data_IF_568627828417
#
_entry.id   IF_568627828417
#
_cell.length_a   1.000
_cell.length_b   1.000
_cell.length_c   1.000
_cell.angle_alpha   90.00
_cell.angle_beta   90.00
_cell.angle_gamma   90.00
#
_symmetry.space_group_name_H-M   'P 1'
#
loop_
_entity.id
_entity.type
_entity.pdbx_description
1 polymer ?
#
# COMPACT_ATOMS: atom_id res chain seq x y z
N UNK A 1 -20.62 -5.27 30.58
CA UNK A 1 -19.66 -5.63 29.11
C UNK A 1 -18.95 -4.20 28.65
N UNK A 2 -17.82 -4.54 29.05
CA UNK A 2 -16.91 -3.05 28.54
C UNK A 2 -16.61 -3.21 26.91
N UNK A 3 -16.69 -2.33 26.49
CA UNK A 3 -16.51 -2.03 24.92
C UNK A 3 -15.13 -1.85 25.01
N UNK A 4 -14.32 -2.44 24.76
CA UNK A 4 -12.40 -2.00 24.66
C UNK A 4 -12.67 -1.45 23.38
N UNK A 5 -12.33 -0.52 23.55
CA UNK A 5 -12.74 0.46 21.85
C UNK A 5 -10.94 1.02 22.18
N UNK A 6 -10.00 0.12 21.95
CA UNK A 6 -8.51 0.65 21.64
C UNK A 6 -8.88 2.00 20.98
N UNK A 7 -8.17 2.77 21.71
CA UNK A 7 -7.71 3.66 20.63
C UNK A 7 -7.01 3.78 20.10
N UNK A 8 -7.51 4.35 18.51
CA UNK A 8 -6.67 4.56 17.22
C UNK A 8 -5.10 4.48 17.67
N UNK A 9 -4.38 3.90 17.38
CA UNK A 9 -2.82 4.35 17.97
C UNK A 9 -2.67 5.86 16.70
N UNK A 10 -2.13 6.23 17.72
CA UNK A 10 -1.95 7.92 16.38
C UNK A 10 -1.08 7.18 15.20
N UNK A 11 -1.57 7.51 13.94
CA UNK A 11 -1.18 6.90 12.98
C UNK A 11 -0.10 6.93 12.69
N UNK A 12 1.15 8.01 13.49
CA UNK A 12 2.77 8.22 13.55
C UNK A 12 3.13 7.08 14.30
N UNK A 13 2.59 6.22 15.35
CA UNK A 13 3.21 5.19 15.76
C UNK A 13 3.31 3.70 15.36
N UNK A 14 2.45 3.65 14.78
CA UNK A 14 2.25 2.35 13.50
C UNK A 14 3.53 2.10 12.55
N UNK A 15 2.79 4.19 11.95
CA UNK A 15 4.42 4.14 11.28
C UNK A 15 5.64 4.19 11.66
N UNK A 16 6.25 4.43 12.97
CA UNK A 16 7.16 4.27 13.69
C UNK A 16 7.70 2.85 13.52
N UNK A 17 6.79 2.32 14.33
CA UNK A 17 7.09 0.33 14.39
C UNK A 17 7.40 0.18 13.13
N UNK A 18 6.75 0.39 12.56
CA UNK A 18 6.88 -0.58 10.45
C UNK A 18 8.04 0.43 10.38
N UNK A 19 8.26 1.36 10.84
CA UNK A 19 10.01 1.76 10.02
C UNK A 19 10.84 1.39 11.13
N UNK A 20 10.60 0.71 12.15
CA UNK A 20 11.89 -0.12 12.67
C UNK A 20 11.78 -1.46 12.41
N UNK A 21 10.62 -1.88 12.18
CA UNK A 21 10.58 -3.76 11.76
C UNK A 21 11.46 -3.32 10.35
N UNK A 22 11.34 -2.78 8.94
CA UNK A 22 11.89 -2.59 8.02
C UNK A 22 13.23 -2.23 7.98
N UNK A 23 13.95 -1.16 9.25
CA UNK A 23 15.14 -1.28 9.39
C UNK A 23 15.98 -2.09 10.09
N UNK A 24 15.26 -3.58 10.71
CA UNK A 24 15.99 -4.33 11.32
C UNK A 24 15.46 -5.89 10.15
N UNK A 25 15.13 -5.63 9.43
CA UNK A 25 14.60 -6.65 8.39
C UNK A 25 15.85 -6.49 6.82
N UNK A 26 16.06 -5.14 6.90
CA UNK A 26 16.73 -4.82 6.13
C UNK A 26 18.63 -5.13 6.52
N UNK A 27 18.42 -4.95 7.58
CA UNK A 27 19.93 -5.06 8.12
C UNK A 27 19.98 -6.72 8.52
N UNK A 28 19.05 -7.56 8.72
CA UNK A 28 19.41 -8.95 8.38
C UNK A 28 19.63 -9.44 7.06
N UNK A 29 19.20 -8.79 6.30
CA UNK A 29 18.89 -9.69 4.65
C UNK A 29 20.37 -8.96 4.07
N UNK A 30 20.32 -7.32 4.19
CA UNK A 30 21.69 -6.95 3.54
C UNK A 30 22.93 -7.94 3.23
N UNK A 31 23.38 -8.63 4.41
CA UNK A 31 24.75 -9.49 3.60
C UNK A 31 24.81 -10.18 2.57
N UNK A 32 23.21 -10.92 2.42
CA UNK A 32 22.67 -11.95 1.58
C UNK A 32 22.32 -10.91 0.29
N UNK A 33 21.74 -9.85 -0.06
CA UNK A 33 21.13 -9.54 -0.90
C UNK A 33 21.99 -8.08 -1.53
N UNK A 34 21.21 -8.08 -3.00
CA UNK A 34 21.81 -6.72 -3.36
C UNK A 34 21.04 -5.32 -2.67
N UNK A 35 21.72 -3.85 -2.18
CA UNK A 35 20.41 -3.40 -1.86
C UNK A 35 19.44 -2.86 -2.55
N UNK A 36 19.71 -2.85 -3.83
CA UNK A 36 18.75 -2.69 -4.81
C UNK A 36 17.19 -3.30 -4.90
N UNK A 37 17.70 -4.67 -4.67
CA UNK A 37 17.09 -6.14 -4.73
C UNK A 37 15.95 -5.78 -3.71
N UNK A 38 17.07 -5.94 -2.52
CA UNK A 38 16.40 -5.85 -1.06
C UNK A 38 14.95 -5.06 -1.28
N UNK A 39 15.56 -3.53 -1.26
CA UNK A 39 14.78 -2.40 -1.41
C UNK A 39 13.19 -2.15 -2.26
N UNK A 40 13.56 -3.02 -3.45
CA UNK A 40 12.53 -3.62 -4.30
C UNK A 40 11.45 -4.33 -3.74
N UNK A 41 11.89 -5.13 -3.70
CA UNK A 41 11.08 -6.42 -2.31
C UNK A 41 10.56 -6.21 -1.38
N UNK A 42 10.82 -5.36 -0.65
CA UNK A 42 10.53 -4.87 0.53
C UNK A 42 9.40 -3.36 0.12
N UNK A 43 9.77 -2.35 -0.84
CA UNK A 43 8.53 -1.81 -1.44
C UNK A 43 7.89 -2.34 -1.92
N UNK A 44 7.67 -3.42 -2.45
CA UNK A 44 6.47 -4.11 -3.13
C UNK A 44 5.93 -5.19 -1.77
N UNK A 45 6.19 -5.80 -0.97
CA UNK A 45 5.91 -6.14 0.28
C UNK A 45 4.86 -5.24 0.88
N UNK A 46 5.05 -3.99 1.14
CA UNK A 46 4.47 -2.45 1.66
C UNK A 46 3.33 -2.33 0.99
N UNK A 47 3.70 -2.71 -0.03
CA UNK A 47 2.94 -2.38 -1.28
C UNK A 47 1.35 -3.35 -0.98
N UNK A 48 1.92 -4.78 -0.99
CA UNK A 48 0.75 -5.49 -0.98
C UNK A 48 -0.24 -5.34 0.61
N UNK A 49 0.83 -5.62 1.34
CA UNK A 49 -0.02 -4.64 2.54
C UNK A 49 -0.37 -4.26 2.84
N UNK A 50 -0.88 -2.62 2.49
CA UNK A 50 -0.82 -1.80 2.38
C UNK A 50 -2.31 -1.74 1.30
N UNK A 51 -2.55 -2.56 0.37
CA UNK A 51 -3.44 -2.80 -0.42
C UNK A 51 -4.43 -3.55 -0.03
N UNK A 52 -4.04 -4.53 0.73
CA UNK A 52 -4.54 -5.50 1.78
C UNK A 52 -5.80 -4.87 2.67
N UNK A 53 -5.20 -3.54 3.20
CA UNK A 53 -5.96 -2.96 4.14
C UNK A 53 -7.08 -1.93 3.59
N UNK A 54 -6.81 -2.07 2.28
CA UNK A 54 -8.16 -0.76 0.75
C UNK A 54 -9.56 -2.09 1.57
N UNK A 55 -10.52 -0.68 1.80
CA UNK A 55 -11.57 -1.35 1.23
C UNK A 55 -12.23 -2.60 0.08
N UNK A 56 -12.82 -3.29 0.26
CA UNK A 56 -13.06 -4.44 -0.67
C UNK A 56 -13.24 -3.68 -2.40
N UNK A 57 -13.74 -3.09 -2.63
CA UNK A 57 -13.65 -2.34 -3.99
C UNK A 57 -12.50 -1.56 -3.97
N UNK A 58 -12.41 -0.42 -3.32
CA UNK A 58 -10.86 0.19 -3.75
C UNK A 58 -9.19 -1.10 -3.94
N UNK A 59 -9.32 -2.11 -3.07
CA UNK A 59 -8.25 -2.57 -3.27
C UNK A 59 -8.77 -3.86 -4.77
N UNK A 60 -9.70 -3.87 -5.50
CA UNK A 60 -10.31 -4.92 -6.48
C UNK A 60 -9.91 -4.05 -7.55
N UNK A 61 -9.97 -2.18 -7.59
CA UNK A 61 -9.97 -1.67 -8.62
C UNK A 61 -8.45 -1.30 -8.70
N UNK A 62 -7.45 -1.61 -7.37
CA UNK A 62 -6.22 -0.99 -7.71
C UNK A 62 -5.45 -2.48 -8.37
N UNK A 63 -5.94 -2.95 -8.14
CA UNK A 63 -5.34 -4.74 -8.23
C UNK A 63 -5.54 -4.94 -9.66
N UNK A 64 -6.43 -4.63 -10.27
CA UNK A 64 -6.65 -4.80 -11.35
C UNK A 64 -6.06 -4.02 -12.29
N UNK A 65 -6.63 -2.45 -12.01
CA UNK A 65 -5.18 -1.63 -12.62
C UNK A 65 -3.88 -2.17 -12.74
N UNK A 66 -3.14 -2.09 -11.50
CA UNK A 66 -2.08 -1.38 -11.42
C UNK A 66 -1.12 -3.41 -11.25
N UNK A 67 -1.80 -4.62 -11.27
CA UNK A 67 -1.54 -5.98 -11.70
C UNK A 67 -1.98 -6.63 -12.66
N UNK A 68 -3.03 -6.60 -13.00
CA UNK A 68 -3.51 -7.24 -14.16
C UNK A 68 -3.39 -6.11 -15.45
N UNK A 69 -3.09 -4.75 -15.34
CA UNK A 69 -2.91 -4.16 -16.38
C UNK A 69 -4.47 -3.52 -17.02
N UNK A 70 -5.40 -3.75 -16.32
CA UNK A 70 -6.65 -3.61 -17.18
C UNK A 70 -6.97 -2.13 -17.20
N UNK A 71 -7.32 -1.45 -18.57
CA UNK A 71 -8.20 0.04 -17.87
C UNK A 71 -9.08 0.15 -17.22
N UNK A 72 -9.47 1.79 -17.12
CA UNK A 72 -10.50 1.84 -16.42
C UNK A 72 -11.95 1.33 -16.90
N UNK A 73 -12.06 0.97 -17.95
CA UNK A 73 -13.19 1.04 -18.91
C UNK A 73 -13.21 -1.01 -18.96
N UNK A 74 -12.18 -1.66 -18.81
CA UNK A 74 -12.60 -3.05 -18.28
C UNK A 74 -12.85 -3.40 -17.33
N UNK A 75 -12.58 -2.57 -16.41
CA UNK A 75 -12.62 -2.96 -15.07
C UNK A 75 -14.26 -2.43 -14.72
N UNK A 76 -14.65 -1.33 -15.51
CA UNK A 76 -16.39 -0.64 -15.29
C UNK A 76 -16.86 -1.91 -15.85
N UNK A 77 -16.61 -2.38 -17.41
CA UNK A 77 -17.17 -3.33 -17.29
C UNK A 77 -17.57 -5.42 -16.41
N UNK A 78 -16.33 -5.43 -15.91
CA UNK A 78 -15.77 -6.88 -15.31
C UNK A 78 -16.93 -6.57 -14.17
N UNK A 79 -16.99 -5.44 -13.52
CA UNK A 79 -17.62 -4.96 -12.22
C UNK A 79 -18.76 -4.06 -12.15
N UNK A 80 -19.57 -4.25 -13.37
CA UNK A 80 -20.79 -3.21 -13.59
C UNK A 80 -20.62 -2.22 -12.90
N UNK A 81 -19.77 -1.72 -13.34
CA UNK A 81 -20.02 0.15 -12.72
C UNK A 81 -19.69 0.94 -13.93
N UNK A 82 -19.82 2.41 -13.18
CA UNK A 82 -19.42 3.13 -14.56
C UNK A 82 -17.92 3.67 -14.48
N UNK A 83 -16.97 3.97 -15.53
CA UNK A 83 -15.80 4.44 -15.92
C UNK A 83 -16.01 5.09 -14.30
N UNK A 84 -16.59 6.42 -14.08
CA UNK A 84 -16.03 7.41 -13.59
C UNK A 84 -16.37 7.05 -11.47
N UNK A 85 -17.26 6.03 -11.55
CA UNK A 85 -16.96 5.26 -10.25
C UNK A 85 -15.55 4.70 -10.28
N UNK A 86 -15.12 4.02 -10.77
CA UNK A 86 -13.93 3.04 -11.29
C UNK A 86 -12.94 4.40 -10.91
N UNK A 87 -12.49 5.44 -11.70
CA UNK A 87 -11.66 6.41 -11.85
C UNK A 87 -11.42 6.95 -9.90
N UNK A 88 -12.63 7.01 -9.33
CA UNK A 88 -12.99 7.51 -8.29
C UNK A 88 -12.41 6.58 -6.89
N UNK A 89 -12.47 5.65 -7.25
CA UNK A 89 -12.32 3.85 -6.46
C UNK A 89 -10.69 4.27 -6.97
N UNK A 90 -10.17 4.37 -7.89
CA UNK A 90 -8.53 4.33 -8.30
C UNK A 90 -8.27 5.49 -7.45
N UNK A 91 -8.41 6.46 -7.55
CA UNK A 91 -7.92 7.63 -6.99
C UNK A 91 -7.54 7.71 -5.88
N UNK A 92 -8.99 7.15 -4.72
CA UNK A 92 -8.60 7.30 -3.51
C UNK A 92 -7.97 5.92 -3.06
N UNK A 93 -7.60 5.16 -3.53
CA UNK A 93 -7.29 3.64 -3.40
C UNK A 93 -5.55 4.44 -3.21
N UNK A 94 -4.86 5.39 -4.19
CA UNK A 94 -3.75 5.58 -4.61
C UNK A 94 -3.39 7.03 -3.29
N UNK A 95 -4.41 7.58 -3.04
CA UNK A 95 -4.46 8.30 -1.96
C UNK A 95 -4.05 7.85 -0.50
N UNK A 96 -4.77 6.80 -0.34
CA UNK A 96 -4.72 5.83 0.58
C UNK A 96 -2.93 5.63 0.71
N UNK A 97 -2.83 4.51 -0.13
CA UNK A 97 -1.21 4.14 -0.41
C UNK A 97 -0.11 4.98 -0.09
N UNK A 98 -0.74 6.57 -0.41
CA UNK A 98 0.04 7.13 -0.69
C UNK A 98 0.51 7.80 0.90
N UNK A 99 -0.85 7.96 1.43
CA UNK A 99 -0.97 8.04 2.93
C UNK A 99 -0.04 7.65 4.07
N UNK A 100 -0.14 6.53 3.13
CA UNK A 100 0.16 5.48 4.95
C UNK A 100 1.60 5.18 4.78
N UNK A 101 2.54 6.16 4.05
CA UNK A 101 3.99 5.59 4.11
C UNK A 101 4.20 4.83 2.94
N UNK A 102 3.86 4.93 2.03
CA UNK A 102 4.59 4.52 0.41
C UNK A 102 4.93 5.84 -0.05
N UNK A 103 4.51 7.13 0.40
CA UNK A 103 5.08 8.27 -0.34
C UNK A 103 6.06 8.52 0.98
N UNK A 104 6.55 8.21 1.94
CA UNK A 104 7.64 8.64 2.25
C UNK A 104 8.45 7.98 1.79
N UNK A 105 8.46 6.79 1.64
CA UNK A 105 9.81 5.85 1.58
C UNK A 105 10.43 6.14 0.70
N UNK A 106 9.34 6.70 -0.84
CA UNK A 106 10.33 6.87 -2.18
C UNK A 106 10.80 8.58 -2.10
N UNK A 107 10.86 9.04 -1.03
CA UNK A 107 11.24 10.57 -0.94
C UNK A 107 12.84 10.61 -0.43
N UNK A 108 13.07 9.84 0.51
CA UNK A 108 13.76 9.71 1.51
C UNK A 108 14.76 8.59 0.77
N UNK A 109 14.89 8.32 -0.47
CA UNK A 109 15.75 7.69 -1.00
C UNK A 109 16.31 8.03 -2.47
N UNK A 110 15.64 9.59 -2.55
CA UNK A 110 16.50 10.38 -3.41
C UNK A 110 17.21 11.58 -3.75
N UNK A 111 17.93 11.39 -1.82
CA UNK A 111 18.95 11.98 -1.14
C UNK A 111 20.64 11.17 -1.43
#
# INVERSE_FOLDING_TARGET
MVATRSPAGAPNEDARIRGLVLAAVHGELAAGIARDRLRAVLQEALLLDEVALLPLRQRFTLWAAAVQRRTVAEVAELAGWTPAQVARLLRAALRTVAKSGYGQAVTEGAR
#
